data_IF_326897113833
#
_entry.id   IF_326897113833
#
_cell.length_a   1.000
_cell.length_b   1.000
_cell.length_c   1.000
_cell.angle_alpha   90.00
_cell.angle_beta   90.00
_cell.angle_gamma   90.00
#
_symmetry.space_group_name_H-M   'P 1'
#
loop_
_entity.id
_entity.type
_entity.pdbx_description
1 polymer ?
#
# COMPACT_ATOMS: atom_id res chain seq x y z
N UNK A 1 39.94 -21.76 11.83
CA UNK A 1 41.13 -20.64 11.76
C UNK A 1 40.62 -19.80 9.80
N UNK A 2 40.12 -18.58 9.84
CA UNK A 2 39.79 -18.02 8.46
C UNK A 2 40.99 -17.27 8.01
N UNK A 3 41.91 -18.09 7.18
CA UNK A 3 42.83 -17.60 6.33
C UNK A 3 42.52 -16.52 5.46
N UNK A 4 42.80 -15.51 5.79
CA UNK A 4 42.23 -13.78 4.94
C UNK A 4 43.82 -13.73 3.43
N UNK A 5 43.20 -14.19 2.87
CA UNK A 5 43.98 -14.42 1.34
C UNK A 5 43.68 -13.09 1.00
N UNK A 6 44.97 -11.82 0.46
CA UNK A 6 44.68 -10.73 -0.13
C UNK A 6 45.12 -11.06 -0.99
N UNK A 7 43.58 -11.14 -2.43
CA UNK A 7 43.57 -11.50 -3.76
C UNK A 7 43.45 -9.90 -4.41
N UNK A 8 44.14 -9.94 -5.13
CA UNK A 8 43.62 -8.99 -6.71
C UNK A 8 41.99 -8.69 -6.66
N UNK A 9 41.15 -7.76 -6.42
CA UNK A 9 39.89 -7.61 -6.98
C UNK A 9 39.26 -8.67 -8.34
N UNK A 10 40.23 -8.56 -9.11
CA UNK A 10 39.85 -9.31 -10.01
C UNK A 10 39.63 -10.53 -10.38
N UNK A 11 41.03 -11.17 -9.38
CA UNK A 11 41.12 -12.86 -8.57
C UNK A 11 39.77 -12.73 -8.05
N UNK A 12 39.74 -12.31 -6.67
CA UNK A 12 38.71 -12.56 -6.43
C UNK A 12 37.00 -12.83 -6.75
N UNK A 13 36.98 -11.67 -7.56
CA UNK A 13 35.23 -11.10 -8.42
C UNK A 13 35.32 -12.87 -9.25
N UNK A 14 36.53 -13.32 -9.62
CA UNK A 14 36.61 -14.68 -10.79
C UNK A 14 36.42 -16.12 -9.71
N UNK A 15 37.00 -16.04 -8.79
CA UNK A 15 36.42 -16.54 -7.82
C UNK A 15 35.29 -16.99 -7.14
N UNK A 16 34.80 -15.94 -7.13
CA UNK A 16 33.29 -15.35 -6.35
C UNK A 16 31.90 -15.79 -8.15
N UNK A 17 32.38 -16.02 -9.29
CA UNK A 17 31.52 -15.76 -10.29
C UNK A 17 30.27 -14.27 -10.40
N UNK A 18 30.98 -13.32 -9.73
CA UNK A 18 30.75 -11.96 -10.29
C UNK A 18 31.41 -11.36 -11.24
N UNK A 19 30.75 -10.40 -11.86
CA UNK A 19 31.51 -9.56 -12.64
C UNK A 19 31.98 -8.27 -11.93
N UNK A 20 33.18 -8.06 -12.23
CA UNK A 20 33.72 -7.05 -11.31
C UNK A 20 33.13 -5.26 -11.23
N UNK A 21 32.07 -5.44 -12.52
CA UNK A 21 31.10 -4.03 -12.56
C UNK A 21 29.82 -4.06 -11.34
N UNK A 22 29.63 -5.83 -11.43
CA UNK A 22 28.82 -6.16 -9.90
C UNK A 22 29.04 -5.69 -9.02
N UNK A 23 30.31 -6.22 -8.91
CA UNK A 23 30.95 -5.84 -7.49
C UNK A 23 30.86 -4.66 -6.89
N UNK A 24 31.67 -3.58 -7.60
CA UNK A 24 31.79 -2.20 -7.82
C UNK A 24 30.13 -1.77 -7.33
N UNK A 25 29.50 -1.97 -7.91
CA UNK A 25 28.08 -1.18 -7.86
C UNK A 25 27.81 -1.72 -6.59
N UNK A 26 27.41 -0.16 -5.70
CA UNK A 26 27.34 0.19 -4.29
C UNK A 26 25.65 -0.95 -4.67
N UNK A 27 25.45 -1.63 -3.71
CA UNK A 27 23.46 -1.68 -3.30
C UNK A 27 23.28 -0.64 -2.99
N UNK A 28 22.59 0.40 -3.51
CA UNK A 28 21.78 1.32 -3.08
C UNK A 28 20.29 0.10 -1.85
N UNK A 29 20.44 1.09 -0.66
CA UNK A 29 19.02 0.49 0.04
C UNK A 29 17.69 0.90 -0.19
N UNK A 30 16.95 0.38 -1.03
CA UNK A 30 15.84 1.12 -1.25
C UNK A 30 15.29 1.49 0.03
N UNK A 31 15.53 1.38 0.89
CA UNK A 31 14.47 1.58 2.13
C UNK A 31 14.81 3.30 2.59
N UNK A 32 16.28 3.71 2.22
CA UNK A 32 16.99 4.97 2.30
C UNK A 32 16.46 5.84 1.21
N UNK A 33 16.07 5.30 0.06
CA UNK A 33 15.91 5.88 -0.81
C UNK A 33 13.63 6.23 -0.57
N UNK A 34 13.35 5.34 -0.27
CA UNK A 34 11.83 5.68 -0.04
C UNK A 34 11.34 6.10 1.46
N UNK A 35 12.34 6.53 2.67
CA UNK A 35 11.83 7.27 3.57
C UNK A 35 11.32 8.67 3.18
N UNK A 36 12.26 9.35 2.45
CA UNK A 36 11.24 10.74 2.34
C UNK A 36 9.74 10.49 2.01
N UNK A 37 8.82 9.42 0.96
CA UNK A 37 7.71 8.85 0.76
C UNK A 37 7.02 8.85 2.11
N UNK A 38 7.55 7.79 2.75
CA UNK A 38 6.72 6.94 3.60
C UNK A 38 6.52 8.85 4.88
N UNK A 39 7.43 9.27 4.80
CA UNK A 39 7.52 10.50 6.08
C UNK A 39 6.31 11.25 5.30
N UNK A 40 6.31 12.25 4.11
CA UNK A 40 5.38 12.75 3.65
C UNK A 40 3.48 11.76 3.59
N UNK A 41 4.04 10.36 3.26
CA UNK A 41 2.17 9.42 3.35
C UNK A 41 1.97 9.73 4.60
N UNK A 42 3.27 9.71 5.82
CA UNK A 42 2.47 9.69 7.08
C UNK A 42 2.14 11.01 7.82
N UNK A 43 2.19 12.18 7.13
CA UNK A 43 2.19 13.24 7.56
C UNK A 43 0.84 13.44 6.97
N UNK A 44 0.65 13.33 5.73
CA UNK A 44 -1.28 13.07 4.96
C UNK A 44 -1.94 12.19 6.07
N UNK A 45 -1.38 10.92 6.27
CA UNK A 45 -2.09 10.24 7.21
C UNK A 45 -2.91 11.06 8.34
N UNK A 46 -1.97 11.49 9.34
CA UNK A 46 -2.60 12.39 10.39
C UNK A 46 -3.54 13.20 9.96
N UNK A 47 -3.05 14.02 8.99
CA UNK A 47 -4.43 14.68 8.62
C UNK A 47 -5.74 13.80 8.47
N UNK A 48 -5.63 12.93 7.83
CA UNK A 48 -7.15 12.24 7.47
C UNK A 48 -6.47 11.17 7.06
N UNK A 49 -7.29 9.49 7.88
CA UNK A 49 -6.69 8.59 7.35
C UNK A 49 -7.89 8.24 6.25
N UNK A 50 -9.30 8.67 6.02
CA UNK A 50 -9.96 7.98 4.70
C UNK A 50 -9.74 8.84 3.23
N UNK A 51 -8.20 9.16 3.22
CA UNK A 51 -8.41 9.62 2.30
C UNK A 51 -7.98 7.93 1.01
N UNK A 52 -8.44 7.95 -0.10
CA UNK A 52 -7.20 6.81 -0.92
C UNK A 52 -6.28 7.35 -1.65
N UNK A 53 -5.94 6.14 -1.99
CA UNK A 53 -4.42 6.77 -2.90
C UNK A 53 -4.43 7.91 -3.68
N UNK A 54 -5.50 7.95 -4.67
CA UNK A 54 -5.45 8.82 -5.73
C UNK A 54 -5.52 10.95 -4.98
N UNK A 55 -6.45 10.96 -3.79
CA UNK A 55 -6.16 11.88 -3.27
C UNK A 55 -5.12 12.24 -2.68
N UNK A 56 -4.26 11.10 -2.04
CA UNK A 56 -2.89 11.33 -1.44
C UNK A 56 -1.84 11.39 -1.88
N UNK A 57 -1.92 10.74 -3.54
CA UNK A 57 -0.90 10.93 -4.50
C UNK A 57 -1.18 12.61 -5.59
N UNK A 58 -2.48 13.21 -4.91
CA UNK A 58 -2.37 14.74 -5.58
C UNK A 58 -2.83 15.64 -4.91
N UNK A 59 -2.72 15.43 -3.74
CA UNK A 59 -2.14 15.96 -2.56
C UNK A 59 -0.33 16.55 -2.40
N UNK A 60 -0.05 15.26 -2.91
CA UNK A 60 2.01 14.96 -3.09
C UNK A 60 2.25 16.23 -4.19
N UNK A 61 1.43 15.89 -5.13
CA UNK A 61 1.27 16.72 -6.77
C UNK A 61 1.67 18.43 -6.04
N UNK A 62 0.52 18.65 -5.10
CA UNK A 62 0.08 19.88 -5.23
C UNK A 62 1.36 20.67 -3.94
N UNK A 63 1.98 19.84 -2.95
CA UNK A 63 2.91 20.07 -2.89
C UNK A 63 4.29 20.15 -3.30
N UNK A 64 4.22 20.23 -4.86
CA UNK A 64 5.49 20.46 -5.24
C UNK A 64 6.45 19.03 -5.75
N UNK A 65 6.23 17.99 -4.73
CA UNK A 65 7.01 16.30 -4.72
C UNK A 65 6.46 15.91 -6.26
N UNK A 66 8.09 15.87 -6.81
CA UNK A 66 7.91 15.33 -8.47
C UNK A 66 7.81 13.97 -8.86
N UNK A 67 7.31 12.97 -7.33
CA UNK A 67 7.14 11.41 -7.31
C UNK A 67 6.50 11.03 -8.39
N UNK A 68 7.12 9.64 -9.24
CA UNK A 68 6.15 8.84 -9.75
C UNK A 68 5.33 8.29 -9.01
N UNK A 69 3.86 8.20 -9.91
CA UNK A 69 2.56 7.58 -9.04
C UNK A 69 3.35 6.27 -8.54
N UNK A 70 3.78 5.36 -10.02
CA UNK A 70 3.96 3.68 -9.28
C UNK A 70 4.89 3.67 -8.32
N UNK A 71 5.84 4.06 -7.66
CA UNK A 71 6.53 4.26 -6.51
C UNK A 71 6.10 4.81 -5.86
N UNK A 72 5.28 5.72 -5.55
CA UNK A 72 4.57 6.14 -4.43
C UNK A 72 3.10 5.11 -4.05
N UNK A 73 2.20 4.36 -5.19
CA UNK A 73 2.01 3.44 -5.08
C UNK A 73 2.30 1.87 -4.63
N UNK A 74 3.55 1.57 -5.19
CA UNK A 74 4.49 0.66 -3.92
C UNK A 74 4.24 0.66 -2.88
N UNK A 75 4.95 2.18 -2.27
CA UNK A 75 5.25 2.12 -0.96
C UNK A 75 4.22 2.45 -0.38
N UNK A 76 3.00 3.25 -0.84
CA UNK A 76 1.20 2.79 -0.05
C UNK A 76 0.49 1.65 0.43
N UNK A 77 0.73 0.58 -0.29
CA UNK A 77 0.85 -0.74 -0.57
C UNK A 77 1.84 -1.70 0.58
N UNK A 78 2.96 -1.23 0.34
CA UNK A 78 3.99 -1.58 1.49
C UNK A 78 3.24 -1.76 2.99
N UNK A 79 3.04 -0.39 3.40
CA UNK A 79 2.44 0.09 4.35
C UNK A 79 1.03 -0.12 4.67
N UNK A 80 0.48 -0.83 4.21
CA UNK A 80 -0.47 -1.26 4.00
C UNK A 80 -2.03 -0.47 4.34
N UNK A 81 -1.75 0.72 3.61
CA UNK A 81 -2.88 1.91 3.00
C UNK A 81 -3.96 1.35 2.52
N UNK A 82 -3.87 0.27 1.99
CA UNK A 82 -5.07 0.05 0.96
C UNK A 82 -6.21 -0.62 2.05
N UNK A 83 -7.39 0.42 2.06
CA UNK A 83 -8.48 -0.12 2.56
C UNK A 83 -9.13 -0.97 1.38
N UNK A 84 -9.80 -2.09 1.85
CA UNK A 84 -10.69 -2.83 0.84
C UNK A 84 -11.95 -2.33 0.71
N UNK A 85 -12.01 -2.20 -0.45
CA UNK A 85 -13.72 -1.83 -0.68
C UNK A 85 -14.86 -2.62 -0.01
N UNK A 86 -15.49 -2.20 0.81
CA UNK A 86 -16.49 -3.32 1.35
C UNK A 86 -17.70 -3.39 0.59
N UNK A 87 -17.55 -4.86 0.40
CA UNK A 87 -18.85 -5.28 -0.81
C UNK A 87 -19.49 -4.83 -0.16
N UNK A 88 -21.32 -5.13 -0.93
CA UNK A 88 -22.16 -4.58 -0.42
C UNK A 88 -22.70 -6.14 0.14
N UNK A 89 -23.08 -6.39 1.33
CA UNK A 89 -23.99 -6.98 1.78
C UNK A 89 -24.95 -7.97 0.99
N UNK A 90 -25.15 -8.90 0.73
CA UNK A 90 -26.52 -9.34 -0.10
C UNK A 90 -27.59 -9.02 1.60
N UNK A 91 -28.44 -8.32 1.50
CA UNK A 91 -29.55 -8.29 2.07
C UNK A 91 -30.42 -9.32 2.35
N UNK A 92 -31.20 -10.56 3.11
CA UNK A 92 -31.89 -11.15 2.75
C UNK A 92 -33.41 -10.69 2.06
N UNK A 93 -33.93 -11.40 1.08
CA UNK A 93 -35.18 -10.85 0.12
C UNK A 93 -36.47 -10.43 1.38
N UNK A 94 -36.50 -8.95 1.35
CA UNK A 94 -37.73 -9.29 2.53
C UNK A 94 -38.97 -9.47 1.97
N UNK A 95 -39.40 -10.36 2.50
CA UNK A 95 -41.22 -11.07 2.24
C UNK A 95 -41.93 -9.65 2.62
N UNK A 96 -42.25 -9.53 0.75
CA UNK A 96 -43.16 -8.65 0.43
C UNK A 96 -44.75 -8.73 1.40
N UNK A 97 -44.74 -8.61 2.28
CA UNK A 97 -45.76 -8.51 3.58
C UNK A 97 -47.47 -8.10 2.52
N UNK A 98 -47.85 -8.80 2.27
CA UNK A 98 -49.10 -8.02 1.45
C UNK A 98 -50.17 -7.08 2.70
N UNK A 99 -50.24 -5.85 2.56
CA UNK A 99 -50.90 -5.26 3.37
C UNK A 99 -51.79 -5.28 3.70
N UNK A 100 -53.06 -6.51 3.17
CA UNK A 100 -54.53 -6.70 2.91
C UNK A 100 -54.60 -7.94 4.16
N UNK A 101 -53.75 -8.46 4.77
CA UNK A 101 -53.53 -9.31 5.70
C UNK A 101 -53.31 -8.75 6.80
N UNK A 102 -52.61 -7.10 7.37
CA UNK A 102 -52.57 -6.54 8.37
C UNK A 102 -53.64 -5.95 8.84
N UNK A 103 -54.64 -5.55 7.82
CA UNK A 103 -56.07 -5.18 7.90
C UNK A 103 -57.21 -5.74 8.34
N UNK A 104 -56.58 -7.12 8.61
CA UNK A 104 -57.59 -8.14 8.82
C UNK A 104 -57.48 -8.13 10.58
N UNK A 105 -55.98 -8.30 10.91
CA UNK A 105 -55.63 -8.10 12.25
C UNK A 105 -55.77 -7.04 13.19
N UNK A 106 -56.75 -6.01 12.68
CA UNK A 106 -57.09 -4.68 13.18
C UNK A 106 -58.02 -5.14 13.13
N UNK A 107 -58.91 -6.08 13.60
CA UNK A 107 -60.07 -5.51 14.21
C UNK A 107 -60.42 -5.25 15.74
N UNK A 108 -60.34 -4.02 15.64
CA UNK A 108 -60.09 -2.46 16.50
C UNK A 108 -61.82 -3.33 17.29
N UNK A 109 -61.53 -4.24 18.71
CA UNK A 109 -62.72 -4.14 19.37
C UNK A 109 -63.39 -3.30 19.75
N UNK A 110 -64.72 -2.63 19.24
CA UNK A 110 -65.30 -1.52 20.33
C UNK A 110 -66.37 -2.35 21.52
#
# INVERSE_FOLDING_TARGET
MSEEVRLAMSRACSAARLSRAAYSRPVQDQGVRDGEIIAALNDLIAVELRWGFWKCYDRLRQMGRPWNHKRVHRIYCDMRLNQKRRTKRRLPTRQQQSWLLDISARSFSR
#
